data_IF_366062028166
#
_entry.id   IF_366062028166
#
_cell.length_a   1.000
_cell.length_b   1.000
_cell.length_c   1.000
_cell.angle_alpha   90.00
_cell.angle_beta   90.00
_cell.angle_gamma   90.00
#
_symmetry.space_group_name_H-M   'P 1'
#
loop_
_entity.id
_entity.type
_entity.pdbx_description
1 polymer ?
#
# COMPACT_ATOMS: atom_id res chain seq x y z
N UNK A 1 -7.57 -25.44 29.96
CA UNK A 1 -7.68 -24.47 29.03
C UNK A 1 -6.55 -24.22 27.97
N UNK A 2 -6.68 -24.64 26.72
CA UNK A 2 -5.54 -24.43 25.98
C UNK A 2 -6.05 -23.71 24.71
N UNK A 3 -5.54 -21.87 24.98
CA UNK A 3 -5.85 -21.21 23.97
C UNK A 3 -5.04 -21.67 22.43
N UNK A 4 -5.85 -22.28 21.78
CA UNK A 4 -5.35 -22.04 20.34
C UNK A 4 -4.86 -21.01 19.74
N UNK A 5 -3.81 -20.48 19.28
CA UNK A 5 -3.42 -19.82 19.21
C UNK A 5 -3.37 -20.12 16.99
N UNK A 6 -4.44 -19.69 16.58
CA UNK A 6 -3.98 -20.68 14.91
C UNK A 6 -2.55 -18.91 14.63
N UNK A 7 -1.70 -19.50 14.01
CA UNK A 7 -0.67 -19.29 13.35
C UNK A 7 -0.83 -19.82 11.93
N UNK A 8 -1.25 -19.44 10.97
CA UNK A 8 -1.24 -19.31 9.43
C UNK A 8 -0.86 -18.25 8.78
N UNK A 9 0.36 -17.26 9.08
CA UNK A 9 1.05 -16.93 7.65
C UNK A 9 2.58 -16.70 8.48
N UNK A 10 3.69 -17.21 7.89
CA UNK A 10 4.96 -17.05 8.70
C UNK A 10 6.13 -17.21 7.67
N UNK A 11 5.85 -18.35 6.27
CA UNK A 11 6.66 -18.04 5.47
C UNK A 11 5.99 -18.18 3.94
N UNK A 12 5.87 -16.80 3.91
CA UNK A 12 5.56 -16.62 2.31
C UNK A 12 6.83 -16.40 1.75
N UNK A 13 7.05 -16.75 0.89
CA UNK A 13 8.53 -16.05 0.28
C UNK A 13 7.43 -14.86 -0.93
N UNK A 14 8.10 -14.12 -1.15
CA UNK A 14 7.39 -12.72 -2.42
C UNK A 14 7.84 -13.28 -3.50
N UNK A 15 7.72 -12.80 -4.74
CA UNK A 15 7.68 -13.40 -5.68
C UNK A 15 8.74 -12.51 -5.95
N UNK A 16 10.16 -13.31 -6.84
CA UNK A 16 11.58 -12.42 -7.42
C UNK A 16 12.44 -12.20 -5.48
N UNK A 17 12.57 -13.56 -5.41
CA UNK A 17 13.36 -13.84 -4.31
C UNK A 17 13.67 -12.77 -2.65
N UNK A 18 11.97 -12.45 -2.47
CA UNK A 18 11.93 -11.54 -1.47
C UNK A 18 12.48 -10.43 -1.95
N UNK A 19 12.91 -9.67 -3.19
CA UNK A 19 13.33 -8.49 -3.66
C UNK A 19 12.06 -7.23 -3.41
N UNK A 20 11.02 -7.73 -2.94
CA UNK A 20 10.10 -6.68 -2.78
C UNK A 20 9.39 -6.93 -1.22
N UNK A 21 9.43 -6.40 -0.32
CA UNK A 21 9.58 -6.09 1.30
C UNK A 21 8.46 -5.27 1.58
N UNK A 22 7.36 -5.52 1.75
CA UNK A 22 6.20 -4.87 2.25
C UNK A 22 6.06 -5.25 3.54
N UNK A 23 6.38 -4.54 4.55
CA UNK A 23 6.13 -5.09 6.10
C UNK A 23 4.68 -4.21 6.62
N UNK A 24 4.24 -3.28 5.68
CA UNK A 24 3.71 -2.33 6.39
C UNK A 24 3.47 -1.19 5.29
N UNK A 25 2.29 -0.60 5.47
CA UNK A 25 2.05 0.78 4.49
C UNK A 25 2.82 2.01 4.64
N UNK A 26 3.92 2.11 5.54
CA UNK A 26 5.27 2.55 5.70
C UNK A 26 6.20 1.79 5.84
N UNK A 27 7.44 1.72 5.33
CA UNK A 27 8.92 0.73 5.62
C UNK A 27 10.06 2.10 5.13
N UNK A 28 10.88 1.43 6.08
CA UNK A 28 12.41 2.18 5.91
C UNK A 28 13.63 0.81 5.78
N UNK A 29 13.92 0.85 4.43
CA UNK A 29 15.30 0.22 4.33
C UNK A 29 16.57 1.62 3.83
N UNK A 30 17.19 0.43 4.82
CA UNK A 30 18.71 1.19 4.26
C UNK A 30 20.19 0.52 4.18
N UNK A 31 20.67 0.70 2.98
CA UNK A 31 21.98 0.25 2.44
C UNK A 31 23.35 1.10 3.11
N UNK A 32 24.44 0.31 3.34
CA UNK A 32 25.95 0.92 3.51
C UNK A 32 26.36 -0.24 2.83
N UNK A 33 27.21 0.92 1.64
CA UNK A 33 28.98 0.12 1.36
C UNK A 33 29.97 0.44 2.78
N UNK A 34 30.35 -0.56 3.37
CA UNK A 34 31.47 -0.59 4.26
C UNK A 34 32.92 0.07 3.70
N UNK A 35 32.91 0.28 2.55
CA UNK A 35 34.15 0.72 1.55
C UNK A 35 33.96 2.28 1.21
N UNK A 36 32.58 2.53 0.83
CA UNK A 36 32.54 3.96 0.12
C UNK A 36 31.97 4.76 1.01
N UNK A 37 31.78 4.47 2.57
CA UNK A 37 31.08 5.65 3.08
C UNK A 37 29.69 6.18 3.27
N UNK A 38 29.14 5.78 2.20
CA UNK A 38 27.99 6.06 1.55
C UNK A 38 26.82 5.28 2.05
N UNK A 39 25.71 5.40 2.73
CA UNK A 39 24.22 5.17 3.08
C UNK A 39 23.28 5.72 2.31
N UNK A 40 22.18 5.08 2.05
CA UNK A 40 20.90 5.39 1.41
C UNK A 40 20.29 4.72 2.30
N UNK A 41 18.84 5.82 2.33
CA UNK A 41 17.57 5.27 3.21
C UNK A 41 16.58 5.39 1.80
N UNK A 42 15.59 4.47 2.23
CA UNK A 42 15.23 4.31 1.03
C UNK A 42 13.28 4.41 2.21
N UNK A 43 12.65 5.12 2.03
CA UNK A 43 11.33 5.48 2.53
C UNK A 43 10.50 5.61 1.65
N UNK A 44 9.73 3.78 1.80
CA UNK A 44 8.73 3.66 1.20
C UNK A 44 7.36 4.42 1.77
N UNK A 45 6.45 5.31 1.14
CA UNK A 45 5.22 5.85 1.34
C UNK A 45 4.00 5.32 0.83
N UNK A 46 2.92 4.68 1.45
CA UNK A 46 1.78 4.48 0.79
C UNK A 46 1.03 5.39 0.25
N UNK A 47 0.79 5.95 -0.71
CA UNK A 47 -0.10 7.47 -0.91
C UNK A 47 -1.12 7.09 -1.97
N UNK A 48 -2.13 5.42 -1.53
CA UNK A 48 -3.07 5.29 -2.60
C UNK A 48 -4.06 5.99 -2.50
N UNK A 49 -4.33 7.10 -1.32
CA UNK A 49 -5.53 7.99 -1.45
C UNK A 49 -5.48 8.82 -2.14
N UNK A 50 -3.57 9.14 -2.99
CA UNK A 50 -4.18 9.93 -4.08
C UNK A 50 -4.91 9.79 -5.21
N UNK A 51 -6.13 10.71 -5.55
CA UNK A 51 -7.33 10.95 -6.73
C UNK A 51 -6.69 10.34 -7.71
N UNK A 52 -6.24 8.91 -7.91
CA UNK A 52 -5.96 8.26 -9.11
C UNK A 52 -6.26 6.92 -9.35
N UNK A 53 -6.62 6.17 -10.54
CA UNK A 53 -7.38 4.92 -10.67
C UNK A 53 -6.98 3.98 -9.76
N UNK A 54 -5.63 4.43 -9.06
CA UNK A 54 -5.02 3.07 -8.07
C UNK A 54 -6.56 2.69 -7.01
N UNK A 55 -6.92 4.13 -6.05
CA UNK A 55 -7.49 3.61 -4.98
C UNK A 55 -8.96 3.10 -5.54
N UNK A 56 -9.23 4.02 -6.77
CA UNK A 56 -10.73 3.85 -6.82
C UNK A 56 -11.23 2.45 -7.92
N UNK A 57 -10.18 1.75 -8.43
CA UNK A 57 -10.03 0.32 -9.46
C UNK A 57 -10.25 -0.40 -8.11
N UNK A 58 -9.51 -0.37 -6.94
CA UNK A 58 -8.95 -1.24 -6.13
C UNK A 58 -10.35 -1.04 -5.20
N UNK A 59 -10.77 -0.10 -4.37
CA UNK A 59 -12.18 -0.25 -3.88
C UNK A 59 -13.38 -0.85 -4.39
N UNK A 60 -13.49 -0.15 -5.71
CA UNK A 60 -14.03 -0.95 -6.27
C UNK A 60 -14.72 -2.10 -6.68
N UNK A 61 -13.12 -2.78 -6.95
CA UNK A 61 -12.91 -4.36 -7.37
C UNK A 61 -13.53 -4.94 -8.46
N UNK A 62 -13.59 -3.70 -9.43
CA UNK A 62 -14.53 -3.72 -10.72
C UNK A 62 -14.67 -5.23 -11.31
N UNK A 63 -13.70 -5.86 -11.69
CA UNK A 63 -13.47 -6.88 -12.55
C UNK A 63 -13.68 -8.33 -11.96
N UNK A 64 -14.03 -7.84 -10.27
CA UNK A 64 -14.81 -8.80 -9.25
C UNK A 64 -16.49 -8.77 -9.81
N UNK A 65 -16.74 -7.84 -10.36
CA UNK A 65 -18.84 -7.99 -10.86
C UNK A 65 -18.74 -7.31 -11.91
N UNK A 66 -18.01 -6.85 -12.65
CA UNK A 66 -18.33 -6.44 -14.45
C UNK A 66 -18.20 -7.93 -14.83
N UNK A 67 -18.32 -9.41 -14.56
CA UNK A 67 -18.78 -10.14 -15.41
C UNK A 67 -17.54 -10.27 -16.47
N UNK A 68 -17.97 -10.81 -17.28
CA UNK A 68 -17.56 -10.91 -18.61
C UNK A 68 -17.24 -9.28 -19.65
N UNK A 69 -17.88 -8.62 -18.89
CA UNK A 69 -17.96 -6.85 -19.52
C UNK A 69 -16.81 -6.07 -18.71
N UNK A 70 -15.51 -6.35 -19.30
CA UNK A 70 -14.23 -5.76 -18.98
C UNK A 70 -14.38 -3.88 -19.07
N UNK A 71 -14.88 -3.72 -20.27
CA UNK A 71 -14.91 -2.33 -20.94
C UNK A 71 -15.55 -1.80 -19.62
N UNK A 72 -16.65 -1.58 -18.95
CA UNK A 72 -17.20 -0.87 -18.03
C UNK A 72 -16.19 -0.59 -16.88
N UNK A 73 -15.07 -1.48 -16.54
CA UNK A 73 -14.04 -1.15 -15.29
C UNK A 73 -13.25 0.04 -15.92
N UNK A 74 -12.88 0.88 -17.27
CA UNK A 74 -12.35 1.95 -17.77
C UNK A 74 -12.61 2.98 -16.87
N UNK A 75 -14.41 3.78 -16.35
CA UNK A 75 -14.67 4.66 -15.90
C UNK A 75 -15.70 4.19 -14.96
N UNK A 76 -15.52 3.13 -14.00
CA UNK A 76 -15.81 2.68 -12.91
C UNK A 76 -16.23 3.70 -12.10
N UNK A 77 -17.79 4.33 -11.30
CA UNK A 77 -17.61 5.08 -10.41
C UNK A 77 -18.17 4.42 -8.97
N UNK A 78 -18.01 4.74 -7.89
CA UNK A 78 -18.70 4.92 -6.48
C UNK A 78 -20.43 4.99 -6.80
N UNK A 79 -20.62 3.72 -6.49
CA UNK A 79 -22.12 3.72 -7.09
C UNK A 79 -22.52 2.73 -8.02
N UNK A 80 -21.56 2.21 -8.72
CA UNK A 80 -22.19 1.60 -9.98
C UNK A 80 -22.14 0.09 -9.46
N UNK A 81 -23.27 -0.31 -10.45
CA UNK A 81 -23.29 -2.09 -9.84
C UNK A 81 -21.80 -3.08 -10.18
N UNK A 82 -21.18 -2.38 -10.88
CA UNK A 82 -19.75 -3.08 -11.35
C UNK A 82 -18.95 -2.39 -9.78
N UNK A 83 -19.33 -1.76 -9.24
CA UNK A 83 -18.46 -1.15 -8.35
C UNK A 83 -19.30 -1.37 -6.43
N UNK A 84 -18.62 -2.69 -5.57
CA UNK A 84 -18.62 -3.14 -5.02
C UNK A 84 -20.17 -3.55 -4.96
N UNK A 85 -20.77 -4.33 -6.19
CA UNK A 85 -21.78 -4.33 -6.40
C UNK A 85 -23.22 -2.95 -6.21
N UNK A 86 -22.98 -1.99 -6.46
CA UNK A 86 -23.09 -0.88 -5.70
C UNK A 86 -23.72 -0.35 -4.55
N UNK A 87 -22.80 -1.02 -3.59
CA UNK A 87 -22.45 -0.56 -2.26
C UNK A 87 -21.22 0.23 -1.77
N UNK A 88 -22.28 1.73 -1.43
CA UNK A 88 -21.25 2.81 -1.07
C UNK A 88 -20.98 2.44 0.11
N UNK A 89 -21.19 2.04 0.75
CA UNK A 89 -20.78 2.13 2.35
C UNK A 89 -19.10 1.27 1.94
N UNK A 90 -19.50 0.17 1.52
CA UNK A 90 -18.09 -0.60 1.36
C UNK A 90 -17.28 0.24 0.70
N UNK A 91 -17.24 0.66 -0.54
CA UNK A 91 -16.58 2.16 -1.02
C UNK A 91 -16.15 2.56 -0.14
N UNK A 92 -16.78 3.38 0.37
CA UNK A 92 -16.69 4.87 1.54
C UNK A 92 -15.70 4.25 2.83
N UNK A 93 -15.85 3.18 2.87
CA UNK A 93 -15.16 2.34 3.93
C UNK A 93 -13.56 1.98 3.30
N UNK A 94 -13.53 1.70 2.39
CA UNK A 94 -11.77 1.02 1.81
C UNK A 94 -11.05 2.52 1.42
N UNK A 95 -11.84 3.11 0.78
CA UNK A 95 -11.10 4.89 0.64
C UNK A 95 -10.28 5.52 1.86
N UNK A 96 -11.75 4.96 3.23
CA UNK A 96 -11.15 5.67 4.54
C UNK A 96 -10.12 5.21 4.75
N UNK A 97 -9.68 3.98 4.49
CA UNK A 97 -8.38 3.05 5.05
C UNK A 97 -7.23 3.53 4.26
N UNK A 98 -7.78 3.60 2.90
CA UNK A 98 -6.58 4.12 2.47
C UNK A 98 -5.98 5.72 2.99
N UNK A 99 -6.79 6.64 2.78
CA UNK A 99 -6.73 8.26 3.42
C UNK A 99 -6.10 7.73 4.93
N UNK A 100 -6.62 6.84 5.85
CA UNK A 100 -5.47 6.83 7.10
C UNK A 100 -4.32 6.25 6.91
N UNK A 101 -4.01 5.70 6.04
CA UNK A 101 -2.68 5.00 5.77
C UNK A 101 -1.74 5.76 4.84
N UNK A 102 -2.58 6.66 4.04
CA UNK A 102 -1.78 8.00 3.27
C UNK A 102 -1.51 8.99 4.70
N UNK A 103 -2.57 9.08 5.24
CA UNK A 103 -2.37 9.77 6.48
C UNK A 103 -0.89 10.04 6.96
N UNK A 104 -0.68 8.24 7.78
CA UNK A 104 0.06 7.94 8.57
C UNK A 104 1.38 7.92 7.47
N UNK A 105 1.52 7.30 6.77
CA UNK A 105 2.52 8.04 5.54
C UNK A 105 3.28 8.87 5.86
N UNK A 106 2.30 9.82 5.47
CA UNK A 106 3.44 10.65 5.52
C UNK A 106 3.40 11.41 6.55
N UNK A 107 3.06 11.32 7.65
CA UNK A 107 3.03 11.70 8.99
C UNK A 107 4.58 11.03 9.96
N UNK A 108 4.59 9.50 9.42
CA UNK A 108 6.01 8.93 9.41
C UNK A 108 7.27 9.36 8.32
N UNK A 109 6.76 9.75 7.54
CA UNK A 109 7.77 10.09 6.82
C UNK A 109 8.78 11.54 7.54
N UNK A 110 7.82 12.61 7.63
CA UNK A 110 7.87 13.53 8.41
C UNK A 110 8.97 13.30 9.28
N UNK A 111 8.65 12.27 10.37
CA UNK A 111 9.48 11.75 11.58
C UNK A 111 10.69 11.29 11.34
N UNK A 112 10.93 10.52 10.53
CA UNK A 112 12.17 9.56 10.26
C UNK A 112 12.93 10.02 9.43
N UNK A 113 12.54 11.44 8.21
CA UNK A 113 13.44 11.97 7.33
C UNK A 113 14.26 12.57 8.31
N UNK A 114 13.76 13.45 9.41
CA UNK A 114 14.52 14.47 10.19
C UNK A 114 15.66 13.84 10.73
N UNK A 115 15.32 12.65 11.37
CA UNK A 115 16.50 12.15 12.05
C UNK A 115 16.91 10.92 11.45
N UNK A 116 17.04 11.20 10.05
CA UNK A 116 17.57 9.76 8.93
C UNK A 116 19.49 10.65 8.96
N UNK A 117 20.20 9.60 9.36
CA UNK A 117 21.42 10.00 9.42
C UNK A 117 21.92 9.83 7.71
N UNK A 118 21.13 9.14 6.86
CA UNK A 118 21.83 8.44 5.65
C UNK A 118 22.42 9.31 4.76
N UNK A 119 23.67 9.46 4.21
CA UNK A 119 24.04 10.05 2.76
C UNK A 119 23.07 10.49 2.04
N UNK A 120 22.22 9.50 1.69
CA UNK A 120 21.05 9.72 0.28
C UNK A 120 20.03 9.48 0.93
N UNK A 121 18.33 10.07 1.12
CA UNK A 121 17.01 9.76 1.32
C UNK A 121 16.68 9.68 0.14
N UNK A 122 15.89 8.49 -0.43
CA UNK A 122 15.00 8.63 -1.43
C UNK A 122 13.98 8.09 -1.29
N UNK A 123 12.20 8.64 -1.22
CA UNK A 123 11.11 8.89 -0.97
C UNK A 123 10.66 7.99 -2.44
N UNK A 124 10.29 6.45 -1.97
CA UNK A 124 9.38 5.89 -2.98
C UNK A 124 8.35 5.84 -2.61
N UNK A 125 7.40 6.70 -3.60
CA UNK A 125 6.04 6.41 -3.44
C UNK A 125 5.20 5.84 -4.28
N UNK A 126 4.11 5.07 -3.33
CA UNK A 126 3.18 4.18 -4.80
C UNK A 126 1.96 4.59 -4.46
#
# INVERSE_FOLDING_TARGET
MKKKTTSTSSVYTIPNDNRWVLEDHFYVCSFGGSTSGVSIGIFSVDSGDADTHGASQTCCQCYGYAGADDDTCDNISRGDDACCGGDTDMYDNCMAQFTEWGDDSRKQLEVKIANATATWKIVNNH
#
